data_IF_933620876646
#
_entry.id   IF_933620876646
#
_cell.length_a   1.000
_cell.length_b   1.000
_cell.length_c   1.000
_cell.angle_alpha   90.00
_cell.angle_beta   90.00
_cell.angle_gamma   90.00
#
_symmetry.space_group_name_H-M   'P 1'
#
loop_
_entity.id
_entity.type
_entity.pdbx_description
1 polymer ?
#
# COMPACT_ATOMS: atom_id res chain seq x y z
N UNK A 1 14.09 -6.81 17.80
CA UNK A 1 13.86 -5.26 17.58
C UNK A 1 12.75 -5.65 17.82
N UNK A 2 12.33 -4.40 18.24
CA UNK A 2 10.76 -3.28 18.81
C UNK A 2 10.08 -2.85 17.26
N UNK A 3 8.43 -3.66 17.59
CA UNK A 3 8.03 -3.40 16.20
C UNK A 3 7.76 -2.30 15.58
N UNK A 4 7.90 -2.18 14.20
CA UNK A 4 7.80 -1.03 13.62
C UNK A 4 6.58 -0.16 13.68
N UNK A 5 5.84 0.92 14.38
CA UNK A 5 4.73 1.63 15.06
C UNK A 5 4.49 2.82 13.75
N UNK A 6 3.94 3.45 13.86
CA UNK A 6 3.49 4.68 13.71
C UNK A 6 1.80 5.24 14.24
N UNK A 7 1.36 6.25 14.69
CA UNK A 7 0.70 6.38 15.27
C UNK A 7 -0.23 6.58 14.44
N UNK A 8 -1.75 6.19 14.95
CA UNK A 8 -2.89 7.06 13.68
C UNK A 8 -2.90 8.24 14.47
N UNK A 9 -4.25 8.95 13.35
CA UNK A 9 -5.05 10.18 13.32
C UNK A 9 -6.14 10.59 13.78
N UNK A 10 -7.01 8.91 14.33
CA UNK A 10 -8.28 9.32 14.26
C UNK A 10 -8.59 10.01 15.56
N UNK A 11 -9.90 11.01 15.70
CA UNK A 11 -9.75 11.74 16.89
C UNK A 11 -9.28 12.81 16.94
N UNK A 12 -8.09 13.29 15.77
CA UNK A 12 -7.05 14.78 16.06
C UNK A 12 -7.45 15.29 14.36
N UNK A 13 -7.65 14.23 13.59
CA UNK A 13 -8.08 15.34 12.10
C UNK A 13 -9.55 15.26 12.16
N UNK A 14 -10.03 16.02 11.49
CA UNK A 14 -11.06 16.25 10.37
C UNK A 14 -11.48 14.71 9.47
N UNK A 15 -12.49 14.30 9.79
CA UNK A 15 -12.85 13.06 9.08
C UNK A 15 -12.97 13.09 7.91
N UNK A 16 -13.35 14.47 7.19
CA UNK A 16 -13.94 14.03 5.86
C UNK A 16 -12.64 15.21 5.30
N UNK A 17 -11.56 15.59 5.45
CA UNK A 17 -10.46 16.07 5.26
C UNK A 17 -9.55 15.07 3.79
N UNK A 18 -9.78 15.95 2.91
CA UNK A 18 -8.79 15.17 1.82
C UNK A 18 -7.63 16.10 1.36
N UNK A 19 -6.86 15.43 0.19
CA UNK A 19 -5.86 16.01 0.23
C UNK A 19 -5.74 15.92 -1.60
N UNK A 20 -5.07 16.58 -2.54
CA UNK A 20 -4.66 16.57 -3.62
C UNK A 20 -3.50 15.93 -3.70
N UNK A 21 -3.89 15.69 -5.17
CA UNK A 21 -2.55 14.59 -6.09
C UNK A 21 -1.40 15.44 -5.62
N UNK A 22 -1.22 16.76 -5.91
CA UNK A 22 0.02 17.52 -5.48
C UNK A 22 0.61 17.48 -4.00
N UNK A 23 -0.57 17.54 -3.06
CA UNK A 23 -0.18 17.21 -1.56
C UNK A 23 0.82 16.16 -1.67
N UNK A 24 -0.33 14.74 -1.93
CA UNK A 24 -0.03 13.42 -2.38
C UNK A 24 1.60 13.06 -2.37
N UNK A 25 1.70 13.80 -3.82
CA UNK A 25 3.40 13.25 -4.16
C UNK A 25 4.49 14.16 -3.32
N UNK A 26 3.91 15.76 -2.42
CA UNK A 26 5.50 16.11 -2.07
C UNK A 26 4.86 15.21 -0.29
N UNK A 27 4.34 14.79 0.35
CA UNK A 27 4.46 13.38 0.97
C UNK A 27 4.73 11.95 0.88
N UNK A 28 5.33 11.83 -0.30
CA UNK A 28 5.72 10.64 -0.71
C UNK A 28 7.17 9.97 0.39
N UNK A 29 7.66 8.95 1.01
CA UNK A 29 8.50 8.68 1.49
C UNK A 29 9.57 9.18 0.46
N UNK A 30 10.69 9.83 0.93
CA UNK A 30 11.69 10.01 -0.20
C UNK A 30 12.38 8.90 -0.09
N UNK A 31 13.44 8.27 -1.51
CA UNK A 31 14.19 7.24 -1.41
C UNK A 31 15.42 7.05 -0.39
N UNK A 32 16.12 7.96 -0.51
CA UNK A 32 17.05 8.00 1.13
C UNK A 32 16.60 7.39 2.01
N UNK A 33 15.37 7.38 2.41
CA UNK A 33 14.82 7.26 3.43
C UNK A 33 14.73 5.68 3.47
N UNK A 34 15.10 4.51 2.28
CA UNK A 34 15.09 3.19 2.36
C UNK A 34 16.38 2.87 1.75
N UNK A 35 18.01 3.18 1.79
CA UNK A 35 19.00 3.11 1.94
C UNK A 35 19.72 4.31 1.23
N UNK A 36 20.74 4.96 1.50
CA UNK A 36 21.88 6.01 0.71
C UNK A 36 21.78 5.58 -1.12
N UNK A 37 21.83 4.37 -1.15
CA UNK A 37 21.57 4.28 -2.66
C UNK A 37 20.42 4.09 -3.36
N UNK A 38 19.15 4.18 -2.21
CA UNK A 38 17.65 4.29 -3.13
C UNK A 38 17.61 5.28 -4.21
N UNK A 39 16.78 5.34 -5.32
CA UNK A 39 16.45 5.83 -6.02
C UNK A 39 14.90 5.53 -6.62
N UNK A 40 14.52 6.44 -7.10
CA UNK A 40 13.03 7.03 -7.04
C UNK A 40 13.25 6.37 -8.67
N UNK A 41 12.68 5.72 -9.48
CA UNK A 41 12.90 5.46 -10.98
C UNK A 41 11.24 5.33 -11.51
N UNK A 42 10.29 5.80 -10.83
CA UNK A 42 9.22 6.37 -11.37
C UNK A 42 8.50 6.92 -10.39
N UNK A 43 7.50 7.96 -11.05
CA UNK A 43 6.51 8.53 -10.04
C UNK A 43 5.31 8.11 -11.11
N UNK A 44 4.42 8.53 -10.51
CA UNK A 44 2.36 8.15 -11.20
C UNK A 44 1.57 8.75 -10.23
N UNK A 45 1.03 9.57 -10.71
CA UNK A 45 -0.22 10.56 -10.22
C UNK A 45 -1.59 10.12 -11.10
N UNK A 46 -2.88 10.47 -10.39
CA UNK A 46 -3.82 10.11 -10.85
C UNK A 46 -4.69 9.71 -10.16
N UNK A 47 -6.18 8.91 -10.47
CA UNK A 47 -7.29 8.54 -9.89
C UNK A 47 -7.01 7.47 -9.02
N UNK A 48 -7.07 7.28 -8.34
CA UNK A 48 -7.00 5.76 -6.73
C UNK A 48 -8.00 4.73 -7.49
N UNK A 49 -7.54 3.68 -7.77
CA UNK A 49 -8.46 2.59 -8.10
C UNK A 49 -8.37 1.67 -9.95
N UNK A 50 -7.84 2.52 -10.60
CA UNK A 50 -7.55 2.10 -12.03
C UNK A 50 -6.45 0.92 -11.91
N UNK A 51 -5.31 1.09 -11.08
CA UNK A 51 -4.68 -0.08 -10.81
C UNK A 51 -4.33 -0.47 -9.65
N UNK A 52 -3.63 -2.39 -9.77
CA UNK A 52 -2.53 -2.68 -8.68
C UNK A 52 -3.69 -3.32 -7.72
N UNK A 53 -5.11 -3.78 -7.65
CA UNK A 53 -5.82 -4.66 -7.26
C UNK A 53 -5.51 -6.12 -7.11
N UNK A 54 -4.65 -6.92 -7.74
CA UNK A 54 -4.83 -8.39 -8.37
C UNK A 54 -5.60 -9.00 -8.87
N UNK A 55 -5.76 -10.09 -9.76
CA UNK A 55 -6.28 -10.68 -10.51
C UNK A 55 -7.24 -11.62 -10.21
N UNK A 56 -8.87 -10.87 -9.45
CA UNK A 56 -9.46 -12.35 -8.37
C UNK A 56 -10.72 -12.69 -9.12
N UNK A 57 -10.12 -13.07 -10.70
CA UNK A 57 -11.10 -13.15 -12.02
C UNK A 57 -11.84 -14.79 -11.58
N UNK A 58 -11.59 -15.27 -10.84
CA UNK A 58 -11.80 -16.74 -10.67
C UNK A 58 -13.14 -16.83 -9.33
N UNK A 59 -12.70 -15.89 -8.51
CA UNK A 59 -13.51 -15.70 -7.36
C UNK A 59 -14.93 -15.29 -7.14
N UNK A 60 -16.00 -15.38 -7.04
CA UNK A 60 -17.58 -15.34 -6.87
C UNK A 60 -17.94 -14.23 -6.44
N UNK A 61 -17.40 -14.08 -4.93
CA UNK A 61 -17.04 -12.85 -4.16
C UNK A 61 -16.67 -11.88 -4.64
N UNK A 62 -15.94 -11.77 -5.67
CA UNK A 62 -15.01 -10.70 -6.70
C UNK A 62 -15.99 -9.73 -7.09
N UNK A 63 -17.11 -10.33 -7.74
CA UNK A 63 -18.01 -9.18 -8.58
C UNK A 63 -18.45 -8.27 -7.57
N UNK A 64 -19.05 -8.70 -6.61
CA UNK A 64 -19.70 -7.36 -5.90
C UNK A 64 -19.04 -7.10 -5.16
N UNK A 65 -18.04 -7.65 -4.51
CA UNK A 65 -16.53 -6.56 -3.53
C UNK A 65 -15.77 -5.34 -4.57
N UNK A 66 -15.71 -6.07 -6.34
CA UNK A 66 -14.88 -4.78 -7.25
C UNK A 66 -15.88 -3.74 -7.40
N UNK A 67 -17.04 -4.29 -7.29
CA UNK A 67 -18.29 -3.00 -7.80
C UNK A 67 -18.19 -2.09 -6.69
N UNK A 68 -18.29 -2.10 -5.19
CA UNK A 68 -18.17 -1.15 -4.05
C UNK A 68 -16.85 -0.77 -4.15
N UNK A 69 -15.60 -1.19 -4.39
CA UNK A 69 -14.48 -1.03 -4.35
C UNK A 69 -14.38 -0.39 -5.45
N UNK A 70 -14.86 -0.40 -6.60
CA UNK A 70 -15.06 1.37 -7.46
C UNK A 70 -15.17 2.56 -7.43
N UNK A 71 -15.87 2.58 -6.12
CA UNK A 71 -16.55 3.69 -6.00
C UNK A 71 -16.17 4.41 -4.92
N UNK A 72 -14.46 3.70 -4.52
CA UNK A 72 -14.00 4.23 -3.66
C UNK A 72 -12.48 5.10 -4.15
N UNK A 73 -13.54 6.03 -5.19
CA UNK A 73 -12.31 6.97 -6.16
C UNK A 73 -11.93 8.47 -4.98
N UNK A 74 -10.22 8.30 -5.34
CA UNK A 74 -9.62 9.31 -4.47
C UNK A 74 -8.22 10.13 -5.42
N UNK A 75 -7.81 10.89 -5.13
CA UNK A 75 -6.55 11.59 -5.43
C UNK A 75 -5.36 10.32 -4.82
N UNK A 76 -4.28 10.33 -6.14
CA UNK A 76 -3.66 9.02 -5.59
C UNK A 76 -1.88 9.97 -5.98
N UNK A 77 -0.60 9.49 -5.50
CA UNK A 77 0.50 9.59 -6.41
C UNK A 77 0.90 8.28 -5.42
N UNK A 78 1.93 7.81 -6.56
CA UNK A 78 2.84 6.46 -6.15
C UNK A 78 4.18 6.82 -7.06
N UNK A 79 4.74 6.53 -6.27
CA UNK A 79 6.41 6.20 -6.98
C UNK A 79 6.67 4.56 -6.73
N UNK A 80 8.30 3.98 -7.64
CA UNK A 80 8.71 3.48 -7.53
C UNK A 80 9.83 3.50 -7.29
N UNK A 81 10.84 2.77 -6.24
CA UNK A 81 12.03 2.75 -5.57
C UNK A 81 12.86 1.73 -5.80
N UNK A 82 13.70 1.92 -6.36
CA UNK A 82 14.88 0.85 -6.59
C UNK A 82 15.93 0.98 -5.46
N UNK A 83 16.22 -0.40 -4.20
CA UNK A 83 16.95 -0.22 -2.85
C UNK A 83 18.53 -0.52 -3.50
N UNK A 84 18.74 -0.88 -4.38
CA UNK A 84 20.03 -1.41 -4.45
C UNK A 84 20.25 -1.39 -5.77
N UNK A 85 21.79 -0.93 -6.95
CA UNK A 85 22.15 -0.65 -8.27
C UNK A 85 21.98 -2.19 -8.83
N UNK A 86 21.41 -1.84 -10.10
CA UNK A 86 21.53 -3.20 -11.15
C UNK A 86 22.23 -3.98 -11.45
N UNK A 87 23.74 -3.81 -10.56
CA UNK A 87 25.29 -4.08 -10.79
C UNK A 87 25.04 -5.57 -10.15
N UNK A 88 24.02 -6.36 -9.59
CA UNK A 88 24.18 -7.92 -9.33
C UNK A 88 23.62 -8.89 -10.28
N UNK A 89 24.18 -9.39 -12.02
CA UNK A 89 23.28 -10.17 -12.25
C UNK A 89 22.86 -11.26 -11.57
N UNK A 90 21.93 -11.34 -10.63
CA UNK A 90 21.27 -12.41 -10.16
C UNK A 90 21.17 -12.29 -8.81
N UNK A 91 21.00 -10.55 -8.64
CA UNK A 91 19.90 -10.55 -7.25
C UNK A 91 18.72 -9.56 -8.10
N UNK A 92 17.84 -10.02 -7.97
CA UNK A 92 16.48 -9.95 -8.18
C UNK A 92 15.88 -9.13 -7.23
N UNK A 93 16.29 -8.08 -6.61
CA UNK A 93 15.52 -7.12 -5.83
C UNK A 93 14.06 -6.09 -6.34
N UNK A 94 13.29 -6.99 -5.87
CA UNK A 94 12.11 -5.86 -6.81
C UNK A 94 12.41 -5.02 -6.00
N UNK A 95 11.41 -3.88 -7.17
CA UNK A 95 11.29 -2.45 -6.67
C UNK A 95 10.88 -2.27 -5.39
N UNK A 96 10.79 -1.61 -4.63
CA UNK A 96 9.39 -1.32 -3.47
C UNK A 96 8.65 -0.23 -4.13
N UNK A 97 7.28 -0.35 -4.00
CA UNK A 97 6.43 0.51 -4.84
C UNK A 97 6.13 1.02 -3.05
N UNK A 98 5.44 2.35 -3.52
CA UNK A 98 4.98 3.24 -2.47
C UNK A 98 3.64 3.86 -3.11
N UNK A 99 2.48 4.07 -2.64
CA UNK A 99 1.16 4.90 -3.30
C UNK A 99 0.54 4.92 -2.11
N UNK A 100 0.26 6.47 -2.39
CA UNK A 100 -0.93 7.50 -1.27
C UNK A 100 -1.95 7.59 -1.91
N UNK A 101 -2.88 7.18 -1.61
CA UNK A 101 -4.44 8.00 -1.76
C UNK A 101 -4.84 8.31 -0.73
N UNK A 102 -6.06 9.70 -1.07
CA UNK A 102 -6.68 10.28 -0.30
C UNK A 102 -7.75 10.50 -0.62
N UNK A 103 -8.59 9.80 0.62
CA UNK A 103 -10.26 9.86 0.61
C UNK A 103 -11.07 10.28 1.74
N UNK A 104 -12.32 10.84 2.09
CA UNK A 104 -12.52 10.47 3.53
C UNK A 104 -12.51 9.42 4.23
N UNK A 105 -11.82 9.69 6.06
CA UNK A 105 -11.71 8.44 6.75
C UNK A 105 -12.54 7.44 6.86
N UNK A 106 -13.97 7.69 6.48
CA UNK A 106 -15.00 6.60 6.11
C UNK A 106 -14.94 5.57 4.95
N UNK A 107 -14.29 6.25 3.63
CA UNK A 107 -13.76 5.14 2.55
C UNK A 107 -12.54 4.65 2.27
N UNK A 108 -11.80 5.52 3.16
CA UNK A 108 -10.66 4.51 3.76
C UNK A 108 -10.32 3.16 4.51
N UNK A 109 -11.61 3.28 5.20
CA UNK A 109 -11.65 2.48 6.63
C UNK A 109 -12.14 1.39 5.79
N UNK A 110 -13.66 1.71 4.89
CA UNK A 110 -14.25 0.90 3.80
C UNK A 110 -13.59 0.18 2.86
N UNK A 111 -12.33 0.61 2.49
CA UNK A 111 -11.41 0.44 1.44
C UNK A 111 -10.59 -1.23 2.28
N UNK A 112 -10.60 -0.70 2.97
CA UNK A 112 -10.00 -1.84 4.30
C UNK A 112 -10.64 -3.39 4.22
N UNK A 113 -11.75 -2.74 4.53
CA UNK A 113 -13.05 -3.88 4.93
C UNK A 113 -13.03 -5.23 3.89
N UNK A 114 -12.94 -4.36 2.59
CA UNK A 114 -13.55 -4.84 1.08
C UNK A 114 -11.97 -5.18 1.47
N UNK A 115 -11.04 -5.40 1.15
CA UNK A 115 -10.01 -5.85 0.99
C UNK A 115 -9.65 -6.98 1.63
N UNK A 116 -9.96 -6.78 3.19
CA UNK A 116 -10.09 -8.00 3.99
C UNK A 116 -10.76 -9.22 3.50
N UNK A 117 -12.37 -9.12 3.76
CA UNK A 117 -13.19 -9.63 2.81
C UNK A 117 -13.06 -10.22 1.68
N UNK A 118 -12.15 -9.70 0.52
CA UNK A 118 -11.87 -10.43 -0.29
C UNK A 118 -11.03 -11.56 -0.30
N UNK A 119 -9.85 -10.58 0.41
CA UNK A 119 -8.57 -12.01 0.93
C UNK A 119 -9.15 -13.29 1.68
N UNK A 120 -10.66 -13.23 2.61
CA UNK A 120 -10.74 -14.09 3.30
C UNK A 120 -11.46 -14.94 2.46
N UNK A 121 -12.48 -14.81 1.73
CA UNK A 121 -13.22 -15.28 0.80
C UNK A 121 -12.30 -15.70 -0.70
N UNK A 122 -11.30 -14.86 -1.37
CA UNK A 122 -10.76 -15.69 -2.00
C UNK A 122 -9.41 -16.09 -1.61
N UNK A 123 -8.92 -16.73 -0.69
CA UNK A 123 -7.33 -17.01 -0.57
C UNK A 123 -6.48 -17.90 -1.61
N UNK A 124 -7.07 -18.37 -2.27
CA UNK A 124 -6.45 -18.38 -3.99
C UNK A 124 -7.28 -18.68 -5.19
N UNK A 125 -6.75 -17.80 -6.03
CA UNK A 125 -7.37 -17.29 -7.25
C UNK A 125 -6.32 -18.63 -8.03
N UNK A 126 -7.04 -18.76 -9.57
CA UNK A 126 -6.08 -19.24 -10.74
C UNK A 126 -6.26 -17.74 -11.72
N UNK A 127 -5.28 -17.25 -12.07
CA UNK A 127 -4.87 -16.44 -12.90
C UNK A 127 -4.12 -16.90 -14.56
N UNK A 128 -5.13 -17.30 -15.43
CA UNK A 128 -4.44 -17.02 -16.86
C UNK A 128 -3.45 -16.57 -16.90
N UNK A 129 -1.89 -17.01 -17.32
CA UNK A 129 -0.90 -16.34 -17.91
C UNK A 129 -0.44 -16.84 -19.44
N UNK A 130 -0.30 -15.80 -19.83
CA UNK A 130 0.09 -16.19 -21.36
C UNK A 130 1.53 -17.60 -21.66
N UNK A 131 1.92 -17.69 -20.73
CA UNK A 131 2.85 -19.27 -20.17
C UNK A 131 2.11 -20.47 -19.71
N UNK A 132 1.35 -20.06 -18.51
CA UNK A 132 0.64 -21.27 -18.20
C UNK A 132 -0.62 -20.19 -17.36
N UNK A 133 -1.48 -21.30 -16.84
CA UNK A 133 -2.01 -20.60 -15.64
C UNK A 133 -1.28 -20.81 -14.50
N UNK A 134 -1.32 -20.07 -13.22
CA UNK A 134 -0.50 -19.73 -11.90
C UNK A 134 -1.56 -19.39 -10.95
N UNK A 135 -1.31 -19.96 -9.88
CA UNK A 135 -1.87 -20.18 -8.63
C UNK A 135 -1.77 -18.84 -7.68
N UNK A 136 -2.63 -18.13 -7.02
CA UNK A 136 -1.94 -16.72 -6.27
C UNK A 136 -2.67 -17.03 -5.08
N UNK A 137 -1.58 -17.57 -4.01
CA UNK A 137 -1.87 -17.55 -2.83
C UNK A 137 -1.94 -16.49 -1.97
N UNK A 138 -3.44 -15.70 -1.67
CA UNK A 138 -3.38 -14.72 -0.42
C UNK A 138 -3.47 -15.29 0.95
N UNK A 139 -2.86 -14.34 1.96
CA UNK A 139 -2.71 -14.45 3.65
C UNK A 139 -3.00 -12.86 3.60
N UNK A 140 -4.10 -12.69 4.40
CA UNK A 140 -4.41 -11.49 5.07
C UNK A 140 -3.91 -11.35 6.36
N UNK A 141 -3.63 -10.18 7.29
CA UNK A 141 -3.98 -9.94 8.40
C UNK A 141 -3.61 -8.64 8.88
N UNK A 142 -4.72 -8.31 10.53
CA UNK A 142 -4.22 -6.86 10.55
C UNK A 142 -3.38 -6.63 11.84
N UNK A 143 -2.72 -6.03 11.25
CA UNK A 143 -1.35 -5.01 12.14
C UNK A 143 -1.42 -4.24 13.02
N UNK A 144 -1.52 -4.06 14.70
CA UNK A 144 -2.00 -3.33 15.64
C UNK A 144 -0.35 -2.32 15.44
N UNK A 145 -0.99 -0.67 16.02
CA UNK A 145 0.26 0.19 15.87
C UNK A 145 0.40 0.58 14.90
N UNK A 146 -0.26 0.26 13.93
CA UNK A 146 0.38 1.18 12.45
C UNK A 146 -0.65 1.65 11.90
N UNK A 147 -0.56 3.33 12.09
CA UNK A 147 -1.43 4.26 11.61
C UNK A 147 -2.81 4.08 12.01
N UNK A 148 -4.19 4.17 12.19
CA UNK A 148 -5.58 4.05 12.50
C UNK A 148 -5.81 2.38 12.24
N UNK A 149 -5.51 1.82 11.46
CA UNK A 149 -5.74 0.22 10.83
C UNK A 149 -4.96 0.22 9.91
N UNK A 150 -4.44 -0.79 9.97
CA UNK A 150 -3.47 -1.77 8.77
C UNK A 150 -3.66 -2.97 8.73
N UNK A 151 -3.38 -3.24 7.38
CA UNK A 151 -3.53 -4.75 6.79
C UNK A 151 -2.41 -5.16 6.05
N UNK A 152 -1.81 -6.91 6.38
CA UNK A 152 -0.84 -6.94 5.45
C UNK A 152 -1.13 -8.07 4.73
N UNK A 153 -1.10 -7.87 3.71
CA UNK A 153 -0.93 -8.87 2.24
C UNK A 153 0.29 -9.99 2.18
N UNK A 154 -0.20 -11.15 2.45
CA UNK A 154 1.21 -12.04 1.47
C UNK A 154 0.16 -12.80 0.25
N UNK A 155 1.26 -12.65 -0.79
CA UNK A 155 1.01 -13.58 -1.88
C UNK A 155 1.99 -14.30 -2.36
N UNK A 156 1.74 -15.34 -2.72
CA UNK A 156 2.58 -16.03 -3.55
C UNK A 156 2.00 -16.60 -4.65
N UNK A 157 2.88 -16.64 -5.63
CA UNK A 157 2.45 -17.39 -6.67
C UNK A 157 3.04 -18.40 -7.29
N UNK A 158 2.57 -19.85 -7.38
CA UNK A 158 2.76 -21.17 -7.91
C UNK A 158 2.56 -21.19 -9.05
N UNK A 159 2.90 -22.37 -9.85
CA UNK A 159 2.50 -22.96 -10.98
C UNK A 159 3.90 -22.62 -12.47
N UNK A 160 4.14 -23.61 -12.82
CA UNK A 160 5.04 -24.02 -14.12
C UNK A 160 5.95 -23.92 -12.90
N UNK A 161 7.81 -24.85 -13.99
CA UNK A 161 9.34 -24.07 -13.59
C UNK A 161 9.57 -23.39 -13.28
N UNK A 162 9.22 -22.31 -13.82
CA UNK A 162 9.43 -20.84 -13.59
C UNK A 162 8.46 -20.19 -12.14
N UNK A 163 7.63 -20.70 -11.66
CA UNK A 163 7.19 -20.10 -10.44
C UNK A 163 7.28 -20.55 -8.98
N UNK A 164 8.44 -20.69 -8.75
CA UNK A 164 8.56 -21.01 -7.22
C UNK A 164 8.88 -20.18 -5.75
N UNK A 165 7.57 -19.15 -6.31
CA UNK A 165 7.44 -17.85 -5.83
C UNK A 165 8.05 -17.29 -4.73
N UNK A 166 8.85 -16.44 -4.39
CA UNK A 166 9.25 -15.86 -3.02
C UNK A 166 8.02 -14.90 -2.85
N UNK A 167 7.47 -14.95 -2.23
CA UNK A 167 6.48 -13.81 -1.35
C UNK A 167 6.56 -12.44 -1.93
N UNK A 168 5.36 -11.92 -2.21
CA UNK A 168 4.88 -10.03 -2.34
C UNK A 168 4.52 -9.86 -0.77
N UNK A 169 4.94 -8.96 -0.19
CA UNK A 169 4.13 -8.14 0.87
C UNK A 169 3.85 -6.85 0.59
N UNK A 170 2.18 -7.13 0.76
CA UNK A 170 1.64 -5.71 0.10
C UNK A 170 1.14 -5.09 1.70
N UNK A 171 1.68 -4.33 2.37
CA UNK A 171 0.72 -3.09 3.59
C UNK A 171 0.25 -2.17 3.25
N UNK A 172 -0.98 -2.22 3.91
CA UNK A 172 -2.19 -1.15 3.89
C UNK A 172 -2.38 -0.74 4.88
N UNK A 173 -1.62 0.68 4.96
CA UNK A 173 -2.18 1.54 5.92
C UNK A 173 -3.14 2.43 6.23
N UNK A 174 -4.07 2.83 6.69
CA UNK A 174 -5.13 4.19 7.41
C UNK A 174 -4.52 5.05 7.81
N UNK A 175 -4.43 6.40 7.59
CA UNK A 175 -4.07 7.75 8.26
C UNK A 175 -5.28 8.75 8.31
N UNK A 176 -6.08 8.61 9.41
CA UNK A 176 -7.62 9.50 8.89
C UNK A 176 -7.99 8.69 7.52
N UNK A 177 -7.75 10.10 6.41
CA UNK A 177 -8.64 9.46 5.20
C UNK A 177 -7.64 9.06 3.96
N UNK A 178 -6.20 9.26 4.53
CA UNK A 178 -5.13 8.86 3.49
C UNK A 178 -4.65 7.66 3.79
N UNK A 179 -4.71 6.33 2.68
CA UNK A 179 -4.11 5.13 2.52
C UNK A 179 -2.88 5.03 1.92
N UNK A 180 -1.68 4.41 2.60
CA UNK A 180 -0.37 4.21 2.28
C UNK A 180 -0.47 2.56 2.08
N UNK A 181 0.46 2.49 0.93
CA UNK A 181 0.23 0.90 0.11
C UNK A 181 1.89 0.94 0.07
N UNK A 182 1.83 -0.31 0.42
CA UNK A 182 3.16 -0.36 -0.02
C UNK A 182 3.51 -2.17 -0.27
N UNK A 183 3.95 -2.15 -1.40
CA UNK A 183 4.36 -3.59 -2.00
C UNK A 183 6.18 -3.42 -1.91
N UNK A 184 6.44 -4.78 -1.32
CA UNK A 184 7.51 -5.24 -1.49
C UNK A 184 7.82 -6.33 -1.54
N UNK A 185 8.57 -7.13 -2.35
CA UNK A 185 9.53 -8.95 -2.58
C UNK A 185 9.89 -8.99 -1.71
N UNK A 186 9.82 -10.27 -1.00
CA UNK A 186 10.63 -11.11 -0.24
C UNK A 186 10.42 -10.55 1.42
N UNK A 187 11.11 -9.61 1.61
CA UNK A 187 11.09 -9.54 3.47
C UNK A 187 9.69 -8.73 3.89
N UNK A 188 8.70 -9.62 4.85
CA UNK A 188 7.51 -8.84 5.24
C UNK A 188 8.04 -8.08 6.42
N UNK A 189 9.32 -8.45 7.06
CA UNK A 189 9.18 -7.11 8.44
C UNK A 189 9.84 -5.77 7.43
N UNK A 190 10.74 -6.08 6.31
CA UNK A 190 11.11 -4.24 5.67
C UNK A 190 9.60 -3.90 5.14
N UNK A 191 8.90 -4.21 4.75
CA UNK A 191 7.39 -3.90 3.99
C UNK A 191 6.69 -2.91 5.73
N UNK A 192 6.80 -3.59 6.04
CA UNK A 192 6.01 -3.18 7.42
C UNK A 192 7.01 -2.01 7.73
N UNK A 193 8.15 -1.99 8.07
CA UNK A 193 9.10 -0.44 8.35
C UNK A 193 9.17 0.38 7.51
N UNK A 194 8.67 0.07 6.14
CA UNK A 194 8.77 1.05 4.82
C UNK A 194 7.20 1.31 4.96
N UNK A 195 6.06 1.21 5.70
CA UNK A 195 4.86 1.27 6.44
C UNK A 195 4.69 2.16 6.44
N UNK A 196 5.08 2.06 7.87
CA UNK A 196 5.39 2.48 8.79
C UNK A 196 6.33 3.97 9.17
N UNK A 197 7.16 4.19 8.18
CA UNK A 197 8.09 5.56 7.75
C UNK A 197 7.12 6.01 7.05
N UNK A 198 6.72 5.52 6.07
CA UNK A 198 5.33 6.36 4.85
C UNK A 198 4.57 7.18 5.62
N UNK A 199 4.05 6.09 6.56
CA UNK A 199 2.78 6.84 7.40
C UNK A 199 3.25 7.89 8.49
N UNK A 200 4.41 7.67 9.18
CA UNK A 200 4.60 8.49 9.91
C UNK A 200 5.00 10.14 9.08
N UNK A 201 5.50 10.17 7.66
CA UNK A 201 5.92 11.11 6.60
C UNK A 201 4.39 11.84 6.38
N UNK A 202 3.36 10.70 6.35
CA UNK A 202 2.12 11.06 5.66
C UNK A 202 1.46 12.43 6.85
N UNK A 203 0.99 11.15 7.71
CA UNK A 203 0.97 12.10 9.59
C UNK A 203 1.61 13.88 9.74
N UNK A 204 3.28 13.63 9.45
CA UNK A 204 4.29 14.94 9.44
C UNK A 204 3.75 16.27 8.52
N UNK A 205 3.26 15.33 7.17
CA UNK A 205 2.92 16.74 5.94
C UNK A 205 1.87 17.09 5.82
N UNK A 206 0.96 15.89 5.97
CA UNK A 206 -0.63 16.13 5.80
C UNK A 206 -1.39 16.94 6.33
N UNK A 207 -0.94 16.25 7.50
CA UNK A 207 -1.97 16.59 9.07
C UNK A 207 -0.92 17.40 10.39
N UNK A 208 0.20 17.37 9.64
CA UNK A 208 0.90 18.58 11.39
C UNK A 208 0.62 19.35 11.00
N UNK A 209 0.60 20.28 12.16
CA UNK A 209 -0.09 21.80 12.49
C UNK A 209 0.58 22.77 11.16
N UNK A 210 -0.42 23.29 10.60
CA UNK A 210 -0.61 24.48 9.74
C UNK A 210 0.45 25.04 10.63
N UNK A 211 1.69 26.05 9.80
CA UNK A 211 2.87 27.08 10.92
C UNK A 211 1.01 28.30 10.61
N UNK A 212 0.00 27.73 10.45
CA UNK A 212 -1.10 29.05 10.72
C UNK A 212 -1.85 29.05 11.83
N UNK A 213 -1.83 27.92 12.44
CA UNK A 213 -2.85 27.37 13.73
C UNK A 213 -2.13 27.49 14.83
N UNK A 214 -0.68 27.95 14.57
CA UNK A 214 -0.07 28.33 15.96
C UNK A 214 0.28 29.80 16.03
N UNK A 215 -0.50 31.21 15.41
CA UNK A 215 -0.52 32.44 14.92
C UNK A 215 -1.88 32.98 16.20
N UNK A 216 -2.64 31.77 16.42
CA UNK A 216 -3.97 32.05 16.84
C UNK A 216 -4.20 31.77 18.41
N UNK A 217 -3.25 32.10 19.01
CA UNK A 217 -2.82 31.92 20.58
C UNK A 217 -2.16 33.11 21.04
#
# INVERSE_FOLDING_TARGET
MPPSTAPGIDGQADTDRVFTTSRLKAALLPARSLGADARVTATVTGRFGDYGRGDFGTCEAREELERESRDLDGDNAQQTVRVTPAAQRGDRSDPVEIELASMTAGRAQRYLDIRQRLLDACPVVTVDTEAAPVREHHRARSIGHLGDSALLETERVTGGDEYDGVATHDVVVRAGGVLVLVRNGGDEDRAVRIAALATRRVRAELYGADPRDLQGR
#
